data_IF_034189361152
#
_entry.id   IF_034189361152
#
_cell.length_a   1.000
_cell.length_b   1.000
_cell.length_c   1.000
_cell.angle_alpha   90.00
_cell.angle_beta   90.00
_cell.angle_gamma   90.00
#
_symmetry.space_group_name_H-M   'P 1'
#
loop_
_entity.id
_entity.type
_entity.pdbx_description
1 polymer ?
#
# COMPACT_ATOMS: atom_id res chain seq x y z
N UNK A 1 -20.28 8.92 18.86
CA UNK A 1 -19.02 8.12 19.45
C UNK A 1 -18.79 7.47 17.62
N UNK A 2 -19.52 6.83 16.59
CA UNK A 2 -18.92 5.91 15.62
C UNK A 2 -17.98 7.29 14.65
N UNK A 3 -18.58 8.50 14.64
CA UNK A 3 -18.21 9.60 13.43
C UNK A 3 -16.30 10.12 13.56
N UNK A 4 -15.78 10.36 14.80
CA UNK A 4 -14.56 10.38 15.12
C UNK A 4 -13.60 9.09 14.55
N UNK A 5 -13.46 7.76 14.27
CA UNK A 5 -13.08 6.57 13.99
C UNK A 5 -13.20 6.95 12.33
N UNK A 6 -13.96 6.80 12.02
CA UNK A 6 -14.24 7.11 10.35
C UNK A 6 -13.54 7.80 9.46
N UNK A 7 -13.52 9.06 10.19
CA UNK A 7 -12.66 10.27 9.78
C UNK A 7 -11.43 9.80 9.60
N UNK A 8 -10.55 9.42 10.65
CA UNK A 8 -9.35 9.09 10.53
C UNK A 8 -8.70 7.84 10.17
N UNK A 9 -10.10 6.87 9.22
CA UNK A 9 -9.76 5.74 8.51
C UNK A 9 -10.00 6.25 7.49
N UNK A 10 -10.52 6.95 7.27
CA UNK A 10 -10.45 7.37 5.36
C UNK A 10 -9.42 8.21 4.70
N UNK A 11 -8.50 8.84 5.97
CA UNK A 11 -7.43 9.68 5.70
C UNK A 11 -6.20 8.37 5.28
N UNK A 12 -6.04 7.08 5.95
CA UNK A 12 -5.05 6.60 5.91
C UNK A 12 -5.48 5.82 4.51
N UNK A 13 -7.13 5.53 4.16
CA UNK A 13 -7.07 4.29 2.61
C UNK A 13 -6.92 5.47 1.44
N UNK A 14 -6.74 6.82 1.74
CA UNK A 14 -6.70 8.46 0.94
C UNK A 14 -5.03 7.60 1.23
N UNK A 15 -4.17 7.51 2.15
CA UNK A 15 -2.47 7.94 1.97
C UNK A 15 -1.99 6.79 0.98
N UNK A 16 -2.70 5.12 1.49
CA UNK A 16 -2.70 4.24 0.69
C UNK A 16 -2.79 3.56 -0.80
N UNK A 17 -4.15 4.41 -1.07
CA UNK A 17 -5.15 4.08 -1.96
C UNK A 17 -4.00 3.67 -3.22
N UNK A 18 -3.03 3.96 -3.30
CA UNK A 18 -2.38 3.54 -5.12
C UNK A 18 -1.62 2.09 -4.83
N UNK A 19 -1.48 2.17 -3.77
CA UNK A 19 -0.82 1.08 -3.10
C UNK A 19 -1.94 -0.44 -2.96
N UNK A 20 -2.84 0.19 -2.28
CA UNK A 20 -4.27 -0.84 -2.42
C UNK A 20 -4.63 -1.32 -3.76
N UNK A 21 -4.37 -0.05 -4.93
CA UNK A 21 -5.24 -0.37 -5.67
C UNK A 21 -4.38 -1.52 -7.06
N UNK A 22 -2.90 -1.03 -6.72
CA UNK A 22 -1.60 -2.42 -7.16
C UNK A 22 -1.93 -3.30 -6.63
N UNK A 23 -2.42 -3.62 -5.20
CA UNK A 23 -2.51 -5.04 -4.66
C UNK A 23 -3.81 -5.53 -5.11
N UNK A 24 -4.88 -4.86 -5.73
CA UNK A 24 -5.79 -5.90 -6.49
C UNK A 24 -5.65 -6.27 -7.65
N UNK A 25 -4.40 -5.69 -8.45
CA UNK A 25 -4.22 -5.94 -9.75
C UNK A 25 -2.93 -7.60 -9.78
N UNK A 26 -2.39 -7.17 -8.30
CA UNK A 26 -1.29 -8.09 -7.99
C UNK A 26 -1.69 -9.53 -8.30
N UNK A 27 -3.02 -9.60 -7.47
CA UNK A 27 -3.63 -10.96 -7.19
C UNK A 27 -3.81 -11.71 -8.64
N UNK A 28 -4.75 -11.19 -9.44
CA UNK A 28 -4.97 -11.60 -10.61
C UNK A 28 -3.88 -12.23 -11.84
N UNK A 29 -3.05 -11.22 -11.64
CA UNK A 29 -2.17 -10.93 -13.11
C UNK A 29 -1.20 -11.88 -13.08
N UNK A 30 -0.87 -12.36 -14.04
CA UNK A 30 0.25 -13.67 -15.04
C UNK A 30 1.51 -12.89 -15.26
N UNK A 31 1.81 -11.12 -15.30
CA UNK A 31 3.12 -10.77 -15.86
C UNK A 31 2.87 -9.77 -15.10
N UNK A 32 4.14 -9.21 -14.24
CA UNK A 32 4.54 -8.30 -13.43
C UNK A 32 5.60 -7.73 -14.16
N UNK A 33 6.34 -8.15 -15.01
CA UNK A 33 7.44 -7.57 -15.84
C UNK A 33 8.29 -8.19 -15.07
N UNK A 34 9.82 -7.63 -14.78
CA UNK A 34 11.02 -7.63 -13.92
C UNK A 34 10.82 -7.44 -12.16
N UNK A 35 11.15 -8.18 -11.46
CA UNK A 35 11.21 -7.55 -9.96
C UNK A 35 11.84 -6.71 -9.83
N UNK A 36 12.65 -6.29 -10.08
CA UNK A 36 13.77 -4.80 -9.99
C UNK A 36 12.40 -4.06 -10.28
N UNK A 37 11.66 -3.60 -11.69
CA UNK A 37 10.35 -3.05 -11.78
C UNK A 37 9.63 -2.93 -10.77
N UNK A 38 9.13 -4.07 -10.78
CA UNK A 38 8.18 -3.95 -9.13
C UNK A 38 8.48 -3.24 -8.13
N UNK A 39 9.93 -3.35 -7.56
CA UNK A 39 10.41 -2.70 -6.74
C UNK A 39 10.40 -1.55 -6.48
N UNK A 40 10.94 -0.81 -7.47
CA UNK A 40 11.03 0.37 -8.00
C UNK A 40 10.06 1.20 -7.97
N UNK A 41 8.94 0.43 -8.37
CA UNK A 41 7.37 1.30 -8.21
C UNK A 41 6.87 1.24 -6.96
N UNK A 42 6.77 -0.05 -6.32
CA UNK A 42 6.66 0.16 -4.94
C UNK A 42 7.54 1.04 -3.97
N UNK A 43 8.30 1.23 -4.29
CA UNK A 43 9.58 2.14 -3.33
C UNK A 43 8.94 3.59 -3.48
N UNK A 44 8.87 3.79 -4.12
CA UNK A 44 8.30 5.12 -5.20
C UNK A 44 6.81 5.45 -4.69
N UNK A 45 5.73 4.07 -4.72
CA UNK A 45 4.97 4.74 -4.19
C UNK A 45 4.85 4.95 -2.62
N UNK A 46 5.43 4.25 -1.92
CA UNK A 46 5.70 4.30 -0.40
C UNK A 46 6.27 5.71 -0.32
N UNK A 47 7.21 6.20 -0.78
CA UNK A 47 7.71 7.41 -0.68
C UNK A 47 6.26 8.26 -0.86
N UNK A 48 5.62 8.25 -2.06
CA UNK A 48 4.59 9.26 -2.18
C UNK A 48 3.50 9.39 -1.00
N UNK A 49 3.45 7.53 -0.71
CA UNK A 49 2.47 7.92 0.73
C UNK A 49 3.13 8.05 1.95
N UNK A 50 4.16 8.33 2.12
CA UNK A 50 4.75 8.90 3.34
C UNK A 50 4.90 10.58 2.95
N UNK A 51 4.93 11.17 2.27
CA UNK A 51 5.09 12.40 1.54
C UNK A 51 3.28 12.92 1.65
N UNK A 52 2.88 12.16 1.53
CA UNK A 52 1.01 12.04 1.76
C UNK A 52 0.49 12.08 3.28
N UNK A 53 0.76 11.19 3.16
CA UNK A 53 0.34 11.11 4.96
C UNK A 53 1.35 12.50 6.19
N UNK A 54 2.53 13.10 5.80
CA UNK A 54 3.04 13.91 6.01
C UNK A 54 2.29 15.28 5.99
N UNK A 55 1.57 15.46 4.82
CA UNK A 55 0.84 16.23 4.72
C UNK A 55 -0.91 16.85 4.72
N UNK A 56 -1.34 15.57 5.04
CA UNK A 56 -2.52 15.00 5.88
C UNK A 56 -2.11 15.10 7.30
N UNK A 57 -1.39 15.34 8.09
CA UNK A 57 -0.80 15.49 9.22
C UNK A 57 -1.02 14.03 9.73
N UNK A 58 -1.05 12.87 9.54
CA UNK A 58 -1.36 11.68 10.35
C UNK A 58 0.05 11.77 10.63
N UNK A 59 -0.28 10.97 12.31
CA UNK A 59 0.03 10.41 13.48
C UNK A 59 1.41 9.70 13.10
N UNK A 60 2.47 9.76 13.65
CA UNK A 60 4.26 8.63 13.17
C UNK A 60 3.51 7.37 13.56
N UNK A 61 2.37 6.88 14.49
CA UNK A 61 2.84 5.54 14.74
C UNK A 61 1.49 4.82 13.97
N UNK A 62 0.47 5.55 13.78
CA UNK A 62 -0.34 5.15 12.92
C UNK A 62 -0.25 5.04 11.27
N UNK A 63 0.47 5.68 10.77
CA UNK A 63 1.35 5.61 9.67
C UNK A 63 2.24 4.37 9.92
N UNK A 64 2.88 4.25 10.59
CA UNK A 64 3.85 2.59 10.90
C UNK A 64 3.13 1.58 10.93
N UNK A 65 1.82 1.90 11.98
CA UNK A 65 1.33 0.72 11.87
C UNK A 65 0.13 0.30 10.37
N UNK A 66 0.08 1.55 9.76
CA UNK A 66 -0.90 1.20 8.20
C UNK A 66 0.03 1.05 7.54
N UNK A 67 1.57 1.16 7.40
CA UNK A 67 2.20 0.81 6.35
C UNK A 67 2.75 -0.57 6.93
N UNK A 68 3.12 -1.01 8.14
CA UNK A 68 3.62 -2.35 8.40
C UNK A 68 2.13 -3.34 7.70
N UNK A 69 1.15 -2.99 8.00
CA UNK A 69 -0.39 -3.74 7.12
C UNK A 69 -0.53 -3.73 5.94
N UNK A 70 -0.32 -2.69 4.86
CA UNK A 70 -0.38 -2.54 3.79
C UNK A 70 1.15 -3.33 2.86
N UNK A 71 2.30 -3.12 3.66
CA UNK A 71 3.31 -3.79 3.17
C UNK A 71 2.87 -5.49 3.17
N UNK A 72 2.59 -6.27 4.81
CA UNK A 72 2.18 -7.14 4.68
C UNK A 72 0.95 -8.23 3.72
N UNK A 73 0.03 -6.89 3.62
CA UNK A 73 -0.85 -7.28 2.21
C UNK A 73 -0.23 -7.24 0.63
N UNK A 74 0.66 -6.39 0.53
CA UNK A 74 1.53 -6.52 -0.98
C UNK A 74 2.26 -7.89 -1.08
N UNK A 75 2.69 -8.52 0.46
CA UNK A 75 3.46 -9.66 0.35
C UNK A 75 2.35 -10.88 0.17
N UNK A 76 1.71 -10.73 1.09
CA UNK A 76 0.61 -11.80 0.42
C UNK A 76 -0.10 -11.62 -0.87
N UNK A 77 -0.29 -10.83 -1.78
CA UNK A 77 -0.97 -10.69 -2.95
C UNK A 77 0.30 -10.76 -4.31
N UNK A 78 1.74 -10.84 -3.86
CA UNK A 78 2.76 -11.06 -4.59
C UNK A 78 2.41 -12.79 -4.37
N UNK A 79 2.93 -13.25 -3.01
CA UNK A 79 2.74 -14.86 -3.04
C UNK A 79 1.70 -15.78 -3.61
N UNK A 80 0.90 -14.71 -3.40
CA UNK A 80 -0.70 -15.47 -3.85
C UNK A 80 -0.98 -15.46 -5.28
N UNK A 81 -0.44 -14.34 -6.08
CA UNK A 81 -0.26 -14.10 -7.63
C UNK A 81 0.16 -15.13 -8.34
N UNK A 82 -0.16 -14.71 -9.15
CA UNK A 82 0.02 -16.25 -10.70
C UNK A 82 1.05 -15.81 -11.32
N UNK A 83 2.37 -14.86 -10.81
CA UNK A 83 3.40 -14.45 -11.56
C UNK A 83 4.15 -15.26 -10.94
N UNK A 84 5.08 -15.72 -12.42
CA UNK A 84 5.75 -16.97 -12.14
C UNK A 84 7.24 -16.49 -12.01
N UNK A 85 7.28 -15.14 -11.86
CA UNK A 85 9.24 -14.53 -11.10
C UNK A 85 9.26 -13.68 -10.13
N UNK A 86 8.15 -14.39 -9.25
CA UNK A 86 7.66 -13.92 -7.51
C UNK A 86 9.11 -14.88 -6.62
#
# INVERSE_FOLDING_TARGET
>A
MASAVGKKSGRLAEVFGDILVLGTYLKDTKDLGSPDHLRTRLHHLFNVAEEKGKSLGIHPDAYTQARYAVTAYIDEMIISSRWANR
#
